data_IF_835147333508
#
_entry.id   IF_835147333508
#
_cell.length_a   1.000
_cell.length_b   1.000
_cell.length_c   1.000
_cell.angle_alpha   90.00
_cell.angle_beta   90.00
_cell.angle_gamma   90.00
#
_symmetry.space_group_name_H-M   'P 1'
#
loop_
_entity.id
_entity.type
_entity.pdbx_description
1 polymer ?
#
# COMPACT_ATOMS: atom_id res chain seq x y z
N UNK A 1 35.43 -21.29 42.14
CA UNK A 1 35.52 -21.50 40.49
C UNK A 1 34.24 -20.55 40.32
N UNK A 2 34.21 -19.31 39.98
CA UNK A 2 33.09 -18.35 39.94
C UNK A 2 32.80 -18.43 38.41
N UNK A 3 31.62 -18.74 37.81
CA UNK A 3 31.30 -18.96 36.10
C UNK A 3 31.28 -17.35 35.68
N UNK A 4 31.97 -17.12 34.94
CA UNK A 4 32.18 -15.66 33.97
C UNK A 4 30.73 -15.54 33.01
N UNK A 5 29.76 -15.11 33.79
CA UNK A 5 28.27 -15.05 32.73
C UNK A 5 28.46 -13.38 31.78
N UNK A 6 28.94 -14.17 30.87
CA UNK A 6 28.78 -13.50 29.58
C UNK A 6 27.37 -12.75 29.28
N UNK A 7 26.84 -11.54 28.93
CA UNK A 7 25.98 -11.16 29.04
C UNK A 7 25.90 -11.06 27.56
N UNK A 8 24.78 -11.64 26.77
CA UNK A 8 24.18 -11.10 25.53
C UNK A 8 24.68 -10.04 25.33
N UNK A 9 25.71 -10.00 23.85
CA UNK A 9 25.70 -8.08 23.64
C UNK A 9 24.36 -8.11 22.91
N UNK A 10 23.72 -6.98 22.80
CA UNK A 10 22.71 -6.84 22.54
C UNK A 10 22.93 -6.58 20.61
N UNK A 11 22.01 -7.48 19.88
CA UNK A 11 22.65 -7.22 18.26
C UNK A 11 22.65 -6.09 17.71
N UNK A 12 22.00 -5.17 17.91
CA UNK A 12 21.76 -3.80 17.35
C UNK A 12 23.03 -2.99 17.37
N UNK A 13 24.26 -2.81 17.93
CA UNK A 13 25.29 -2.04 17.32
C UNK A 13 26.31 -2.86 16.80
N UNK A 14 25.88 -4.06 16.42
CA UNK A 14 26.83 -5.46 15.72
C UNK A 14 26.34 -5.00 14.39
N UNK A 15 24.89 -4.91 14.27
CA UNK A 15 24.48 -5.07 13.07
C UNK A 15 24.70 -3.21 12.49
N UNK A 16 24.88 -2.48 13.17
CA UNK A 16 25.11 -1.12 12.62
C UNK A 16 26.16 -0.72 12.24
N UNK A 17 27.46 -1.13 13.15
CA UNK A 17 28.85 -2.00 12.63
C UNK A 17 28.90 -2.34 11.51
N UNK A 18 28.07 -3.93 11.14
CA UNK A 18 27.96 -4.70 9.52
C UNK A 18 27.94 -3.56 8.57
N UNK A 19 26.18 -2.64 9.52
CA UNK A 19 26.07 -1.62 7.93
C UNK A 19 27.34 -0.69 7.69
N UNK A 20 27.89 0.05 8.90
CA UNK A 20 28.86 0.88 8.32
C UNK A 20 30.24 0.19 7.27
N UNK A 21 30.77 -0.69 7.71
CA UNK A 21 31.44 -1.99 7.15
C UNK A 21 30.97 -2.13 5.43
N UNK A 22 29.77 -2.70 5.74
CA UNK A 22 29.37 -2.62 3.81
C UNK A 22 29.24 -1.58 3.27
N UNK A 23 28.99 -0.16 3.66
CA UNK A 23 28.83 0.92 3.09
C UNK A 23 30.51 1.46 2.63
N UNK A 24 31.28 1.51 3.69
CA UNK A 24 32.56 1.57 3.19
C UNK A 24 33.20 0.91 1.79
N UNK A 25 32.85 -0.37 1.95
CA UNK A 25 33.15 -1.17 0.89
C UNK A 25 32.66 -0.67 -0.68
N UNK A 26 31.24 0.07 -0.59
CA UNK A 26 30.64 0.28 -1.41
C UNK A 26 31.27 1.36 -2.01
N UNK A 27 31.65 2.44 -1.40
CA UNK A 27 32.56 3.72 -1.26
C UNK A 27 33.66 3.32 -2.00
N UNK A 28 34.55 2.37 -1.56
CA UNK A 28 35.51 2.02 -2.49
C UNK A 28 35.68 1.42 -3.78
N UNK A 29 34.61 0.58 -3.60
CA UNK A 29 34.52 0.12 -4.85
C UNK A 29 34.33 1.14 -5.83
N UNK A 30 33.12 1.90 -5.56
CA UNK A 30 33.10 3.48 -6.71
C UNK A 30 34.00 4.04 -6.64
N UNK A 31 34.72 4.68 -5.41
CA UNK A 31 36.07 5.39 -6.22
C UNK A 31 36.78 4.67 -6.51
N UNK A 32 36.86 3.08 -6.89
CA UNK A 32 38.27 2.66 -7.60
C UNK A 32 37.89 2.68 -8.93
N UNK A 33 36.18 2.48 -9.23
CA UNK A 33 35.54 2.61 -10.30
C UNK A 33 36.01 4.86 -10.95
N UNK A 34 35.75 5.57 -10.45
CA UNK A 34 35.79 6.78 -10.23
C UNK A 34 37.26 6.79 -11.12
N UNK A 35 38.20 6.51 -9.66
CA UNK A 35 39.71 6.57 -10.17
C UNK A 35 40.03 5.54 -11.40
N UNK A 36 39.34 5.11 -12.09
CA UNK A 36 39.78 4.27 -12.98
C UNK A 36 39.38 5.35 -14.42
N UNK A 37 37.74 5.56 -14.04
CA UNK A 37 37.61 6.74 -15.42
C UNK A 37 38.52 7.94 -15.37
N UNK A 38 39.15 8.51 -14.57
CA UNK A 38 39.64 9.95 -14.48
C UNK A 38 40.78 9.40 -15.20
N UNK A 39 41.71 8.10 -14.84
CA UNK A 39 43.50 7.92 -15.72
C UNK A 39 42.65 7.94 -16.68
N UNK A 40 41.61 6.85 -17.42
CA UNK A 40 41.63 6.82 -18.69
C UNK A 40 41.07 8.15 -19.86
N UNK A 41 40.79 9.26 -19.06
CA UNK A 41 40.78 10.40 -19.71
C UNK A 41 41.82 11.20 -19.23
N UNK A 42 42.70 10.81 -18.86
CA UNK A 42 44.28 11.42 -18.85
C UNK A 42 44.64 12.01 -17.74
N UNK A 43 43.81 11.79 -16.03
CA UNK A 43 44.14 12.43 -15.15
C UNK A 43 45.75 12.26 -14.36
N UNK A 44 46.55 12.78 -14.17
CA UNK A 44 47.66 11.96 -13.54
C UNK A 44 47.61 11.80 -12.12
N UNK A 45 47.79 10.86 -11.05
CA UNK A 45 47.78 10.24 -10.02
C UNK A 45 47.97 11.31 -9.25
N UNK A 46 48.71 12.31 -9.45
CA UNK A 46 48.79 13.88 -8.66
C UNK A 46 48.00 14.59 -8.02
N UNK A 47 46.76 14.43 -9.50
CA UNK A 47 45.51 14.95 -9.24
C UNK A 47 44.39 14.45 -8.62
N UNK A 48 44.50 12.93 -8.77
CA UNK A 48 43.60 12.20 -7.97
C UNK A 48 43.67 12.09 -6.42
N UNK A 49 45.18 12.04 -6.29
CA UNK A 49 45.66 11.84 -5.11
C UNK A 49 45.50 12.81 -4.21
N UNK A 50 44.88 14.46 -4.69
CA UNK A 50 44.60 15.37 -3.96
C UNK A 50 43.17 15.48 -3.95
N UNK A 51 42.35 14.89 -5.02
CA UNK A 51 40.77 14.90 -4.58
C UNK A 51 40.62 13.33 -3.58
N UNK A 52 41.01 12.28 -3.73
CA UNK A 52 40.96 11.24 -2.54
C UNK A 52 41.63 11.48 -1.22
N UNK A 53 42.32 12.60 -1.17
CA UNK A 53 43.43 12.65 0.19
C UNK A 53 43.78 11.73 0.94
N UNK A 54 44.84 10.61 -0.51
CA UNK A 54 45.64 9.67 0.02
C UNK A 54 47.05 10.25 -0.68
N UNK A 55 48.06 9.18 -0.51
CA UNK A 55 49.09 9.19 -1.07
C UNK A 55 49.21 9.07 -2.02
N UNK A 56 49.94 9.35 -2.98
CA UNK A 56 50.14 8.68 -4.86
C UNK A 56 50.87 7.01 -4.70
N UNK A 57 51.41 7.20 -3.73
CA UNK A 57 52.20 5.81 -3.64
C UNK A 57 50.79 4.89 -2.76
N UNK A 58 49.95 5.02 -1.97
CA UNK A 58 48.66 3.89 -1.75
C UNK A 58 47.75 4.00 -2.72
N UNK A 59 47.54 4.71 -4.01
CA UNK A 59 46.68 5.17 -5.23
C UNK A 59 47.31 3.91 -5.97
N UNK A 60 48.52 3.96 -6.13
CA UNK A 60 48.74 2.96 -6.96
C UNK A 60 49.20 1.49 -6.54
N UNK A 61 49.27 1.34 -5.68
CA UNK A 61 48.91 0.33 -4.56
C UNK A 61 47.83 -0.32 -4.42
N UNK A 62 46.40 0.54 -4.06
CA UNK A 62 45.07 0.03 -4.39
C UNK A 62 44.48 0.06 -5.01
N UNK A 63 44.68 0.86 -5.46
CA UNK A 63 43.81 0.83 -6.92
C UNK A 63 44.91 0.54 -8.75
N UNK A 64 45.67 -0.21 -8.13
CA UNK A 64 46.35 -1.04 -9.41
C UNK A 64 45.03 -1.83 -10.63
N UNK A 65 45.27 -2.07 -11.84
CA UNK A 65 44.66 -2.56 -12.91
C UNK A 65 43.98 -3.75 -12.32
N UNK A 66 45.39 -5.00 -11.99
CA UNK A 66 44.44 -6.20 -11.52
C UNK A 66 43.61 -6.07 -9.96
N UNK A 67 43.45 -4.82 -9.61
CA UNK A 67 42.94 -5.06 -8.14
C UNK A 67 41.58 -4.61 -8.58
N UNK A 68 41.74 -3.47 -9.14
CA UNK A 68 39.98 -2.86 -9.00
C UNK A 68 39.40 -4.18 -10.12
N UNK A 69 39.75 -4.51 -11.14
CA UNK A 69 39.29 -6.06 -11.53
C UNK A 69 39.04 -7.08 -10.74
N UNK A 70 39.49 -7.23 -9.78
CA UNK A 70 39.47 -8.37 -9.25
C UNK A 70 38.11 -7.91 -7.87
N UNK A 71 38.30 -6.02 -7.75
CA UNK A 71 37.06 -5.66 -6.93
C UNK A 71 36.07 -5.81 -7.71
N UNK A 72 35.92 -5.19 -8.94
CA UNK A 72 34.61 -5.28 -10.06
C UNK A 72 33.66 -6.54 -9.96
N UNK A 73 34.79 -7.96 -10.29
CA UNK A 73 34.26 -9.07 -10.44
C UNK A 73 33.81 -9.47 -8.48
N UNK A 74 34.47 -9.08 -7.86
CA UNK A 74 33.59 -9.28 -6.15
C UNK A 74 33.04 -8.83 -6.12
N UNK A 75 32.57 -7.50 -6.54
CA UNK A 75 31.48 -6.93 -6.27
C UNK A 75 29.81 -7.70 -7.60
N UNK A 76 30.40 -8.01 -9.22
CA UNK A 76 29.36 -8.41 -9.47
C UNK A 76 29.04 -10.46 -9.06
N UNK A 77 30.21 -10.37 -7.96
CA UNK A 77 29.38 -11.61 -7.46
C UNK A 77 28.89 -12.03 -6.27
N UNK A 78 29.04 -10.55 -5.44
CA UNK A 78 28.26 -10.09 -4.44
C UNK A 78 26.78 -9.60 -4.55
N UNK A 79 26.69 -8.95 -6.04
CA UNK A 79 25.65 -7.96 -6.00
C UNK A 79 25.55 -6.24 -5.69
N UNK A 80 24.66 -5.62 -6.03
CA UNK A 80 24.54 -4.21 -5.16
C UNK A 80 24.10 -4.74 -3.61
N UNK A 81 25.19 -3.85 -3.17
CA UNK A 81 25.07 -4.57 -1.78
C UNK A 81 23.52 -3.74 -1.29
N UNK A 82 22.50 -4.41 -0.91
CA UNK A 82 21.30 -3.99 -0.70
C UNK A 82 21.38 -3.59 0.88
N UNK A 83 21.01 -2.25 1.12
CA UNK A 83 20.97 -2.21 2.60
C UNK A 83 19.84 -3.34 3.28
N UNK A 84 20.57 -4.04 3.84
CA UNK A 84 20.15 -5.66 4.70
C UNK A 84 19.27 -4.31 5.09
N UNK A 85 17.42 -4.62 5.55
CA UNK A 85 16.94 -3.99 6.04
C UNK A 85 17.02 -4.38 7.33
N UNK A 86 17.02 -3.64 8.50
CA UNK A 86 17.02 -3.80 10.22
C UNK A 86 16.39 -5.32 10.26
N UNK A 87 17.02 -6.52 10.53
CA UNK A 87 16.20 -7.87 10.78
C UNK A 87 14.57 -7.11 11.85
N UNK A 88 13.77 -7.01 10.67
CA UNK A 88 12.15 -7.14 11.92
C UNK A 88 11.89 -8.59 12.25
N UNK A 89 11.79 -8.30 13.55
CA UNK A 89 11.30 -9.79 14.34
C UNK A 89 10.28 -10.44 13.55
N UNK A 90 10.74 -11.57 13.16
CA UNK A 90 10.50 -12.77 12.25
C UNK A 90 8.70 -12.86 13.21
N UNK A 91 8.23 -12.30 12.71
CA UNK A 91 6.40 -12.36 12.75
C UNK A 91 6.18 -13.48 11.37
N UNK A 92 6.28 -14.81 12.25
CA UNK A 92 5.89 -16.25 11.44
C UNK A 92 4.62 -15.67 10.78
N UNK A 93 4.63 -15.32 9.40
CA UNK A 93 3.80 -15.94 8.25
C UNK A 93 4.57 -16.10 7.06
N UNK A 94 4.78 -16.74 6.20
CA UNK A 94 5.43 -17.53 5.71
C UNK A 94 4.69 -16.75 4.31
N UNK A 95 5.54 -16.28 3.55
CA UNK A 95 5.22 -16.11 2.01
C UNK A 95 6.39 -15.58 1.53
N UNK A 96 7.26 -16.29 0.43
CA UNK A 96 8.57 -16.23 -0.08
C UNK A 96 8.41 -14.47 -0.79
N UNK A 97 9.81 -14.04 -1.14
CA UNK A 97 9.67 -13.12 -1.19
C UNK A 97 9.95 -12.94 -3.48
N UNK A 98 8.59 -13.24 -4.06
CA UNK A 98 8.61 -12.97 -5.89
C UNK A 98 8.75 -11.74 -5.87
N UNK A 99 9.59 -11.68 -7.14
CA UNK A 99 10.11 -10.90 -7.98
C UNK A 99 8.52 -10.12 -8.57
N UNK A 100 8.88 -8.83 -7.22
CA UNK A 100 7.35 -8.37 -7.48
C UNK A 100 7.35 -7.01 -8.81
N UNK A 101 6.73 -7.47 -9.95
CA UNK A 101 6.29 -6.25 -10.76
C UNK A 101 5.35 -5.58 -10.28
N UNK A 102 5.16 -4.28 -10.75
CA UNK A 102 4.09 -3.45 -10.73
C UNK A 102 3.00 -4.39 -11.13
N UNK A 103 1.45 -4.06 -10.75
CA UNK A 103 0.40 -4.85 -11.02
C UNK A 103 -0.21 -4.60 -12.25
N UNK A 104 -0.33 -4.38 -13.49
CA UNK A 104 -0.82 -4.43 -14.79
C UNK A 104 -2.26 -3.89 -14.75
N UNK A 105 -2.71 -3.37 -15.21
CA UNK A 105 -4.53 -3.21 -15.52
C UNK A 105 -4.82 -4.55 -15.91
N UNK A 106 -6.08 -4.84 -15.37
CA UNK A 106 -6.69 -5.97 -15.03
C UNK A 106 -6.83 -6.97 -14.14
N UNK A 107 -5.53 -6.91 -13.08
CA UNK A 107 -5.06 -7.75 -12.22
C UNK A 107 -6.01 -6.97 -10.89
N UNK A 108 -6.17 -7.64 -9.55
CA UNK A 108 -6.96 -7.53 -8.83
C UNK A 108 -7.10 -6.51 -7.48
N UNK A 109 -5.41 -6.19 -7.42
CA UNK A 109 -4.87 -5.14 -6.57
C UNK A 109 -4.89 -4.01 -7.64
N UNK A 110 -4.78 -3.76 -8.78
CA UNK A 110 -4.32 -2.65 -9.75
C UNK A 110 -5.36 -1.65 -9.22
N UNK A 111 -6.72 -1.85 -9.41
CA UNK A 111 -7.71 -0.13 -9.23
C UNK A 111 -7.00 0.02 -7.55
N UNK A 112 -6.81 -1.13 -6.47
CA UNK A 112 -6.27 -0.72 -5.35
C UNK A 112 -5.08 0.65 -5.13
N UNK A 113 -4.19 0.12 -5.99
CA UNK A 113 -2.60 0.69 -6.55
C UNK A 113 -2.71 1.92 -6.69
N UNK A 114 -3.11 2.22 -7.68
CA UNK A 114 -4.49 3.36 -8.39
C UNK A 114 -4.74 4.01 -7.34
N UNK A 115 -5.87 4.07 -6.50
CA UNK A 115 -6.67 4.86 -5.72
C UNK A 115 -5.46 5.42 -4.90
N UNK A 116 -4.21 4.18 -4.25
CA UNK A 116 -3.93 4.39 -3.09
C UNK A 116 -2.61 5.57 -3.30
N UNK A 117 -2.23 5.53 -4.95
CA UNK A 117 -1.06 6.51 -5.44
C UNK A 117 -1.99 7.64 -5.84
N UNK A 118 -3.10 8.00 -6.16
CA UNK A 118 -4.01 9.17 -6.17
C UNK A 118 -3.84 9.87 -4.83
N UNK A 119 -4.83 8.97 -3.66
CA UNK A 119 -4.84 9.49 -2.43
C UNK A 119 -3.47 10.44 -1.90
N UNK A 120 -2.11 9.85 -2.02
CA UNK A 120 -1.03 9.87 -1.99
C UNK A 120 -0.41 11.63 -2.36
N UNK A 121 -0.89 11.28 -3.95
CA UNK A 121 -0.47 12.19 -4.40
C UNK A 121 -1.14 13.77 -4.46
N UNK A 122 -2.79 13.66 -4.12
CA UNK A 122 -3.24 14.75 -3.41
C UNK A 122 -2.98 15.17 -1.90
N UNK A 123 -3.14 14.29 -1.63
CA UNK A 123 -2.54 14.64 0.16
C UNK A 123 -1.20 15.93 0.06
N UNK A 124 -0.98 16.95 1.30
CA UNK A 124 -0.46 17.32 1.62
C UNK A 124 1.24 16.27 2.58
N UNK A 125 0.47 15.13 2.51
CA UNK A 125 1.34 14.67 4.00
C UNK A 125 2.69 14.02 2.89
N UNK A 126 3.74 13.90 3.57
CA UNK A 126 4.92 13.28 3.18
C UNK A 126 5.36 11.57 3.30
N UNK A 127 5.53 11.40 2.22
CA UNK A 127 5.75 10.19 2.62
C UNK A 127 6.71 9.78 3.57
N UNK A 128 7.50 10.07 4.67
CA UNK A 128 7.92 9.82 5.87
C UNK A 128 6.92 10.05 6.51
N UNK A 129 6.24 10.69 6.57
CA UNK A 129 4.81 11.10 7.54
C UNK A 129 3.81 9.92 7.24
N UNK A 130 3.95 9.78 6.31
CA UNK A 130 2.59 8.74 5.35
C UNK A 130 3.11 7.30 6.54
N UNK A 131 4.26 6.67 6.17
CA UNK A 131 4.98 6.02 6.82
C UNK A 131 5.03 5.87 8.42
N UNK A 132 5.39 7.17 9.20
CA UNK A 132 5.05 7.21 10.65
C UNK A 132 3.49 6.87 10.84
N UNK A 133 2.52 7.57 10.37
CA UNK A 133 1.05 7.21 10.64
C UNK A 133 0.79 5.84 10.44
N UNK A 134 1.22 5.25 9.30
CA UNK A 134 0.62 4.49 9.08
C UNK A 134 1.51 2.96 9.74
N UNK A 135 2.25 3.22 10.53
CA UNK A 135 3.43 2.17 11.42
C UNK A 135 4.11 1.18 10.31
N UNK A 136 4.35 2.03 9.10
CA UNK A 136 5.03 0.61 7.97
C UNK A 136 6.02 1.79 7.20
N UNK A 137 7.02 1.28 6.72
CA UNK A 137 8.41 1.48 6.48
C UNK A 137 8.17 2.14 4.98
N UNK A 138 8.50 3.50 4.49
CA UNK A 138 8.34 4.46 3.32
C UNK A 138 8.99 3.56 2.55
N UNK A 139 9.79 2.42 2.35
CA UNK A 139 9.88 1.53 1.06
C UNK A 139 8.45 0.81 0.93
N UNK A 140 7.55 0.48 2.17
CA UNK A 140 6.58 -0.20 1.83
C UNK A 140 5.36 0.25 1.62
N UNK A 141 5.26 2.17 1.53
CA UNK A 141 4.36 2.68 1.24
C UNK A 141 4.58 3.08 -0.90
N UNK A 142 5.63 3.50 -1.10
CA UNK A 142 5.91 3.06 -2.36
C UNK A 142 5.51 1.79 -2.89
N UNK A 143 6.26 0.74 -2.60
CA UNK A 143 5.57 -0.73 -3.19
C UNK A 143 4.12 -1.04 -2.76
N UNK A 144 3.17 -0.41 -2.17
CA UNK A 144 1.96 -0.42 -2.16
C UNK A 144 1.22 0.45 -3.41
N UNK A 145 1.79 1.84 -3.03
CA UNK A 145 1.84 2.37 -4.36
C UNK A 145 2.19 2.10 -5.54
N UNK A 146 3.03 1.42 -6.03
CA UNK A 146 3.17 1.52 -7.09
C UNK A 146 2.54 -0.22 -7.58
N UNK A 147 2.13 -0.94 -6.96
CA UNK A 147 1.14 -1.98 -6.92
C UNK A 147 2.28 -3.63 -6.70
N UNK A 148 3.28 -3.17 -5.84
CA UNK A 148 4.69 -4.02 -6.03
C UNK A 148 3.95 -4.96 -4.88
N UNK A 149 3.07 -4.95 -4.09
CA UNK A 149 2.38 -5.50 -2.97
C UNK A 149 1.13 -5.16 -2.06
N UNK A 150 0.10 -5.76 -2.16
CA UNK A 150 -0.98 -5.57 -1.69
C UNK A 150 -1.19 -5.60 0.03
N UNK A 151 -1.64 -3.90 0.63
CA UNK A 151 -1.42 -3.90 2.09
C UNK A 151 -2.31 -4.71 2.69
N UNK A 152 -2.32 -4.66 3.97
CA UNK A 152 -3.38 -5.36 4.88
C UNK A 152 -4.40 -4.39 4.91
N UNK A 153 -5.55 -4.15 5.57
CA UNK A 153 -6.82 -3.89 5.58
C UNK A 153 -6.35 -2.69 6.57
N UNK A 154 -5.70 -2.69 7.80
CA UNK A 154 -5.01 -1.89 9.10
C UNK A 154 -4.37 -1.38 8.51
N UNK A 155 -3.28 -1.35 7.39
CA UNK A 155 -2.59 -0.35 6.78
C UNK A 155 -3.40 0.74 5.59
N UNK A 156 -3.97 0.12 5.20
CA UNK A 156 -4.94 0.54 4.05
C UNK A 156 -5.90 1.62 4.61
N UNK A 157 -6.54 1.34 6.09
CA UNK A 157 -7.22 2.13 6.90
C UNK A 157 -6.64 3.48 7.18
N UNK A 158 -5.49 3.42 8.07
CA UNK A 158 -4.46 4.04 8.59
C UNK A 158 -3.81 5.00 7.23
N UNK A 159 -3.66 4.29 6.04
CA UNK A 159 -3.37 5.30 5.32
C UNK A 159 -4.13 6.01 4.41
N UNK A 160 -5.70 5.92 4.58
CA UNK A 160 -6.70 6.67 4.15
C UNK A 160 -7.27 7.53 5.07
N UNK A 161 -7.15 7.48 6.48
CA UNK A 161 -7.07 8.61 7.49
C UNK A 161 -5.96 9.34 7.57
N UNK A 162 -4.70 9.32 6.99
CA UNK A 162 -3.52 10.15 7.07
C UNK A 162 -3.35 10.82 5.58
N UNK A 163 -3.98 10.32 4.90
CA UNK A 163 -4.66 11.08 3.25
C UNK A 163 -6.35 12.41 3.88
N UNK A 164 -6.30 12.36 4.78
CA UNK A 164 -8.14 12.89 5.16
C UNK A 164 -9.00 12.08 4.25
N UNK A 165 -8.68 10.85 3.69
CA UNK A 165 -10.17 9.82 2.90
C UNK A 165 -11.25 9.32 3.76
N UNK A 166 -12.01 8.75 3.39
CA UNK A 166 -12.97 7.73 4.37
C UNK A 166 -12.32 6.63 3.90
N UNK A 167 -11.61 5.46 5.19
CA UNK A 167 -11.57 4.33 4.89
C UNK A 167 -12.65 3.51 4.00
N UNK A 168 -13.72 3.70 4.41
CA UNK A 168 -14.85 2.96 3.77
C UNK A 168 -14.57 3.02 2.09
N UNK A 169 -14.37 4.07 1.47
CA UNK A 169 -14.40 4.10 0.22
C UNK A 169 -12.96 3.08 -0.58
N UNK A 170 -12.30 2.52 0.01
CA UNK A 170 -10.98 1.81 0.39
C UNK A 170 -11.63 0.22 0.00
N UNK A 171 -12.39 -0.15 1.08
CA UNK A 171 -13.12 -1.40 1.38
C UNK A 171 -13.00 -2.32 0.54
N UNK A 172 -14.02 -1.62 -0.74
CA UNK A 172 -14.39 -2.76 -1.67
C UNK A 172 -12.99 -2.88 -2.31
N UNK A 173 -12.27 -2.48 -2.76
CA UNK A 173 -10.79 -2.41 -4.04
C UNK A 173 -9.82 -3.26 -2.91
N UNK A 174 -9.59 -3.50 -2.02
CA UNK A 174 -9.42 -4.01 -0.47
C UNK A 174 -9.89 -5.32 -0.58
N UNK A 175 -10.98 -5.63 -0.32
CA UNK A 175 -12.15 -6.82 -0.92
C UNK A 175 -11.50 -8.12 -2.01
N UNK A 176 -11.53 -6.92 -3.19
CA UNK A 176 -10.89 -7.67 -4.29
C UNK A 176 -9.80 -7.76 -5.10
N UNK A 177 -8.59 -7.01 -4.33
CA UNK A 177 -7.36 -7.53 -3.91
C UNK A 177 -6.88 -8.51 -3.39
N UNK A 178 -7.52 -8.91 -2.50
CA UNK A 178 -8.02 -10.47 -1.60
C UNK A 178 -8.36 -11.01 -1.83
N UNK A 179 -9.37 -11.06 -3.29
CA UNK A 179 -10.65 -12.10 -3.54
C UNK A 179 -11.83 -12.50 -2.21
N UNK A 180 -11.36 -11.57 -1.55
CA UNK A 180 -12.45 -11.67 -0.13
C UNK A 180 -14.15 -11.05 -0.72
N UNK A 181 -15.28 -11.90 -0.09
CA UNK A 181 -16.66 -11.80 -0.42
C UNK A 181 -16.82 -10.34 0.37
N UNK A 182 -18.06 -9.83 -0.34
CA UNK A 182 -18.59 -8.52 1.06
C UNK A 182 -19.38 -9.28 1.73
N UNK A 183 -19.36 -8.95 3.08
CA UNK A 183 -20.75 -9.79 3.69
C UNK A 183 -22.27 -9.21 3.27
N UNK A 184 -23.00 -9.73 3.50
CA UNK A 184 -24.62 -8.97 3.11
C UNK A 184 -24.54 -8.43 4.38
N UNK A 185 -25.75 -6.84 3.57
CA UNK A 185 -25.87 -5.34 4.28
C UNK A 185 -26.77 -6.16 5.39
N UNK A 186 -26.54 -5.08 6.97
CA UNK A 186 -27.75 -5.92 7.78
C UNK A 186 -29.40 -4.80 7.48
N UNK A 187 -28.72 -3.62 6.97
CA UNK A 187 -29.82 -2.86 6.51
C UNK A 187 -29.89 -2.10 5.03
N UNK A 188 -30.86 -1.83 4.82
CA UNK A 188 -31.28 -0.53 3.10
C UNK A 188 -30.25 0.28 3.31
N UNK A 189 -29.83 0.66 4.38
CA UNK A 189 -29.24 2.19 4.47
C UNK A 189 -27.48 1.73 4.53
N UNK A 190 -27.09 0.46 5.16
CA UNK A 190 -26.04 -0.22 5.09
C UNK A 190 -25.66 -0.33 3.39
N UNK A 191 -26.50 -1.39 3.05
CA UNK A 191 -26.70 -1.27 1.49
C UNK A 191 -25.89 -0.58 0.31
N UNK A 192 -26.76 0.86 0.58
CA UNK A 192 -26.46 2.14 -0.23
C UNK A 192 -25.45 2.82 0.34
N UNK A 193 -24.81 2.62 1.80
CA UNK A 193 -23.50 3.03 2.16
C UNK A 193 -22.59 2.38 1.46
N UNK A 194 -22.43 1.35 1.35
CA UNK A 194 -21.37 0.35 0.83
C UNK A 194 -21.79 0.10 -0.65
N UNK A 195 -22.52 0.66 -1.39
CA UNK A 195 -22.27 0.57 -3.10
C UNK A 195 -21.95 2.08 -3.16
N UNK A 196 -21.98 3.22 -2.63
CA UNK A 196 -21.60 4.59 -2.50
C UNK A 196 -20.14 4.38 -2.27
N UNK A 197 -19.98 3.96 -1.52
CA UNK A 197 -18.17 3.54 -1.11
C UNK A 197 -17.32 2.62 -2.08
N UNK A 198 -18.13 1.88 -2.87
CA UNK A 198 -17.56 1.10 -3.90
C UNK A 198 -17.37 2.35 -4.71
N UNK A 199 -18.21 2.90 -5.17
CA UNK A 199 -18.31 3.56 -6.50
C UNK A 199 -17.08 4.81 -6.35
N UNK A 200 -17.20 5.12 -5.07
CA UNK A 200 -16.16 6.49 -4.42
C UNK A 200 -14.73 5.92 -4.47
N UNK A 201 -14.62 4.71 -4.26
CA UNK A 201 -13.67 3.53 -4.12
C UNK A 201 -12.82 3.52 -5.66
N UNK A 202 -14.28 3.18 -6.69
CA UNK A 202 -13.68 3.29 -8.20
C UNK A 202 -13.09 5.18 -8.62
N UNK A 203 -13.95 5.94 -8.00
CA UNK A 203 -13.68 6.99 -8.31
C UNK A 203 -12.42 7.36 -7.83
N UNK A 204 -11.85 7.39 -6.95
CA UNK A 204 -10.29 7.19 -6.65
C UNK A 204 -9.49 6.62 -7.45
N UNK A 205 -10.02 5.58 -7.58
CA UNK A 205 -8.81 4.59 -9.13
C UNK A 205 -8.76 5.48 -10.18
N UNK A 206 -9.41 5.56 -10.72
CA UNK A 206 -10.00 6.65 -11.76
C UNK A 206 -8.96 7.33 -11.93
N UNK A 207 -8.03 8.46 -10.45
CA UNK A 207 -7.59 9.63 -10.62
C UNK A 207 -8.95 10.66 -10.45
N UNK A 208 -10.52 10.75 -10.01
CA UNK A 208 -11.21 11.60 -9.89
C UNK A 208 -11.20 12.60 -11.00
N UNK A 209 -11.78 11.73 -12.00
CA UNK A 209 -12.36 12.00 -13.73
C UNK A 209 -13.30 13.50 -13.43
N UNK A 210 -12.94 14.22 -14.01
CA UNK A 210 -14.27 15.40 -13.72
C UNK A 210 -15.32 15.38 -14.27
N UNK A 211 -16.74 15.42 -13.79
CA UNK A 211 -17.85 15.35 -13.81
C UNK A 211 -18.38 15.55 -15.44
N UNK A 212 -17.95 16.52 -16.44
CA UNK A 212 -18.32 16.73 -17.55
C UNK A 212 -17.65 15.47 -18.72
N UNK A 213 -16.70 15.27 -18.62
CA UNK A 213 -15.93 13.62 -19.01
C UNK A 213 -17.08 12.54 -18.48
N UNK A 214 -17.21 12.13 -17.23
CA UNK A 214 -17.87 10.82 -17.30
C UNK A 214 -19.47 11.31 -17.50
N UNK A 215 -19.67 12.08 -18.12
CA UNK A 215 -21.38 12.68 -18.66
C UNK A 215 -21.32 12.17 -20.47
N UNK A 216 -20.06 12.25 -21.02
CA UNK A 216 -19.67 12.14 -22.07
C UNK A 216 -19.42 10.88 -22.36
N UNK A 217 -18.89 9.99 -21.32
CA UNK A 217 -18.57 8.44 -21.46
C UNK A 217 -19.83 7.62 -20.92
N UNK A 218 -20.18 8.19 -19.71
CA UNK A 218 -21.78 7.55 -19.86
C UNK A 218 -22.94 8.24 -19.72
N UNK A 219 -23.42 7.56 -20.42
CA UNK A 219 -25.55 8.79 -20.80
C UNK A 219 -25.62 8.86 -19.38
N UNK A 220 -24.93 9.78 -18.78
CA UNK A 220 -25.31 9.86 -16.90
C UNK A 220 -25.96 11.13 -17.08
N UNK A 221 -26.29 11.45 -15.66
CA UNK A 221 -26.61 12.87 -15.80
C UNK A 221 -25.48 13.23 -14.24
N UNK A 222 -24.94 14.98 -14.49
CA UNK A 222 -24.40 15.01 -13.19
C UNK A 222 -24.80 14.88 -12.11
N UNK A 223 -26.15 15.42 -11.91
CA UNK A 223 -26.88 14.79 -10.17
C UNK A 223 -26.89 13.44 -10.39
N UNK A 224 -26.51 12.72 -10.95
CA UNK A 224 -26.82 11.35 -10.65
C UNK A 224 -25.34 11.13 -10.34
N UNK A 225 -24.53 11.23 -11.00
CA UNK A 225 -23.05 11.18 -10.44
C UNK A 225 -23.01 11.85 -9.30
N UNK A 226 -23.46 13.13 -9.27
CA UNK A 226 -23.11 13.30 -7.44
C UNK A 226 -23.68 12.58 -6.36
N UNK A 227 -25.21 12.54 -6.98
CA UNK A 227 -26.07 11.63 -5.63
C UNK A 227 -25.18 10.09 -5.97
N UNK A 228 -24.63 9.32 -6.78
CA UNK A 228 -23.96 8.65 -6.08
C UNK A 228 -22.42 8.59 -5.70
N UNK A 229 -21.94 9.55 -5.69
CA UNK A 229 -20.50 9.88 -5.00
C UNK A 229 -20.48 10.79 -3.81
N UNK A 230 -22.19 11.32 -3.38
CA UNK A 230 -22.25 11.95 -2.49
C UNK A 230 -21.64 10.80 -1.04
N UNK A 231 -21.07 11.50 -0.16
CA UNK A 231 -20.67 11.27 1.16
C UNK A 231 -20.80 10.88 2.35
N UNK A 232 -21.86 12.38 2.01
CA UNK A 232 -23.26 12.75 3.52
C UNK A 232 -24.76 11.52 3.48
N UNK A 233 -24.99 11.20 4.94
CA UNK A 233 -25.95 10.05 5.00
C UNK A 233 -27.44 11.06 5.03
N UNK A 234 -27.46 12.52 4.59
CA UNK A 234 -28.92 12.95 5.20
C UNK A 234 -29.82 12.44 4.23
N UNK A 235 -29.74 11.98 3.18
CA UNK A 235 -30.97 11.53 1.99
C UNK A 235 -30.31 10.25 1.43
N UNK A 236 -30.77 9.42 1.21
CA UNK A 236 -30.50 7.96 0.20
C UNK A 236 -30.71 8.85 -1.40
N UNK A 237 -29.74 8.56 -2.36
CA UNK A 237 -30.26 8.67 -3.29
C UNK A 237 -31.49 8.32 -4.14
N UNK A 238 -32.43 9.08 -4.74
CA UNK A 238 -33.78 8.90 -5.26
C UNK A 238 -33.81 7.57 -6.20
N UNK A 239 -34.68 7.00 -6.08
CA UNK A 239 -34.77 5.46 -6.62
C UNK A 239 -34.65 5.45 -8.49
N UNK A 240 -34.53 7.09 -9.08
CA UNK A 240 -33.99 6.95 -10.21
C UNK A 240 -32.30 6.65 -10.30
N UNK A 241 -31.65 7.65 -9.19
CA UNK A 241 -30.07 7.33 -9.61
C UNK A 241 -30.01 5.76 -9.05
N UNK A 242 -30.38 5.09 -8.23
CA UNK A 242 -30.13 3.48 -8.03
C UNK A 242 -30.42 2.89 -8.87
N UNK A 243 -31.17 3.27 -10.27
CA UNK A 243 -31.54 1.90 -11.47
C UNK A 243 -30.13 1.64 -12.08
N UNK A 244 -30.04 0.11 -11.95
CA UNK A 244 -28.79 -0.59 -12.73
C UNK A 244 -27.99 0.19 -14.15
N UNK A 245 -29.66 0.49 -14.79
CA UNK A 245 -27.98 0.97 -15.65
C UNK A 245 -27.49 2.15 -15.30
N UNK A 246 -27.89 3.00 -14.60
CA UNK A 246 -27.06 4.35 -14.60
C UNK A 246 -26.08 3.97 -13.51
N UNK A 247 -25.77 3.10 -12.45
CA UNK A 247 -24.66 2.57 -11.42
C UNK A 247 -24.16 1.51 -12.83
N UNK A 248 -24.25 0.64 -13.52
CA UNK A 248 -23.69 0.08 -14.66
C UNK A 248 -22.60 0.81 -15.33
N UNK A 249 -23.29 2.06 -16.17
CA UNK A 249 -22.83 3.33 -16.50
C UNK A 249 -21.89 3.85 -16.47
N UNK A 250 -22.09 4.35 -14.83
CA UNK A 250 -20.89 4.91 -14.06
C UNK A 250 -19.77 4.04 -13.45
N UNK A 251 -20.09 3.00 -12.90
CA UNK A 251 -19.18 1.69 -12.66
C UNK A 251 -18.22 1.72 -14.29
N UNK A 252 -18.55 1.65 -15.71
CA UNK A 252 -17.93 1.58 -16.94
C UNK A 252 -16.81 3.06 -17.08
N UNK A 253 -17.68 3.52 -16.98
CA UNK A 253 -16.89 5.30 -16.71
C UNK A 253 -15.50 5.28 -16.27
N UNK A 254 -15.80 4.36 -15.09
CA UNK A 254 -14.60 4.57 -14.15
C UNK A 254 -13.52 3.70 -14.42
N UNK A 255 -14.28 2.76 -15.31
CA UNK A 255 -13.30 1.52 -16.00
C UNK A 255 -12.95 0.53 -14.63
N UNK A 256 -14.48 0.33 -13.83
CA UNK A 256 -14.54 -0.69 -12.86
C UNK A 256 -15.51 -1.71 -13.91
N UNK A 257 -15.42 -3.10 -12.80
CA UNK A 257 -15.95 -3.68 -13.71
C UNK A 257 -17.88 -4.04 -13.46
N UNK A 258 -18.39 -3.84 -14.06
CA UNK A 258 -19.73 -4.18 -13.07
C UNK A 258 -20.50 -5.25 -13.15
N UNK A 259 -19.61 -6.39 -13.16
CA UNK A 259 -20.00 -7.84 -12.52
C UNK A 259 -19.99 -7.60 -11.56
N UNK A 260 -18.59 -6.74 -10.93
CA UNK A 260 -17.93 -7.07 -9.72
C UNK A 260 -19.50 -5.92 -8.56
N UNK A 261 -20.05 -4.75 -9.50
CA UNK A 261 -20.86 -4.12 -8.66
C UNK A 261 -22.20 -4.50 -8.55
N UNK A 262 -22.44 -5.49 -9.37
CA UNK A 262 -23.63 -6.15 -9.67
C UNK A 262 -24.33 -6.56 -8.05
N UNK A 263 -23.88 -7.40 -7.56
CA UNK A 263 -24.30 -8.00 -6.21
C UNK A 263 -24.19 -7.25 -4.81
N UNK A 264 -23.75 -5.90 -5.07
CA UNK A 264 -24.06 -5.12 -3.96
C UNK A 264 -25.09 -3.79 -4.68
N UNK A 265 -25.57 -3.45 -5.75
CA UNK A 265 -26.89 -3.24 -6.58
C UNK A 265 -28.44 -4.13 -5.78
N UNK A 266 -27.75 -5.42 -5.72
CA UNK A 266 -28.80 -6.58 -5.93
C UNK A 266 -29.19 -6.18 -4.17
N UNK A 267 -28.29 -6.74 -3.46
CA UNK A 267 -28.73 -6.07 -1.89
C UNK A 267 -29.05 -4.57 -1.62
N UNK A 268 -29.04 -3.51 -2.69
CA UNK A 268 -29.80 -2.15 -2.31
C UNK A 268 -31.32 -2.39 -2.57
N UNK A 269 -31.56 -3.49 -3.57
CA UNK A 269 -33.19 -3.60 -4.03
C UNK A 269 -33.67 -4.39 -3.16
N UNK A 270 -33.29 -5.60 -2.66
CA UNK A 270 -33.25 -6.56 -2.04
C UNK A 270 -32.79 -6.86 -0.73
N UNK A 271 -32.63 -5.65 -0.03
CA UNK A 271 -32.17 -5.48 1.67
C UNK A 271 -32.96 -6.78 2.19
N UNK A 272 -32.10 -7.36 3.52
CA UNK A 272 -32.33 -8.64 3.48
C UNK A 272 -33.55 -8.35 4.62
N UNK A 273 -34.03 -8.94 4.69
CA UNK A 273 -35.56 -8.63 5.41
C UNK A 273 -35.26 -8.59 6.86
N UNK A 274 -34.73 -7.68 7.41
CA UNK A 274 -34.71 -6.97 8.79
C UNK A 274 -34.59 -7.66 9.37
N UNK A 275 -33.63 -8.44 10.28
CA UNK A 275 -33.57 -9.91 11.07
C UNK A 275 -34.63 -8.73 12.26
N UNK A 276 -35.74 -8.81 12.48
CA UNK A 276 -37.00 -8.72 13.26
C UNK A 276 -36.36 -8.02 14.53
N UNK A 277 -36.16 -6.32 14.52
CA UNK A 277 -36.15 -5.56 15.63
C UNK A 277 -37.78 -5.71 16.53
N UNK A 278 -37.44 -6.42 17.29
CA UNK A 278 -38.74 -6.55 18.57
C UNK A 278 -38.75 -5.43 19.06
N UNK A 279 -40.25 -5.14 18.69
CA UNK A 279 -41.34 -4.78 19.02
C UNK A 279 -41.08 -4.96 20.49
N UNK A 280 -40.16 -4.10 21.29
CA UNK A 280 -40.07 -4.26 22.84
C UNK A 280 -40.90 -3.09 23.08
N UNK A 281 -42.46 -3.60 23.06
CA UNK A 281 -43.54 -2.53 23.84
C UNK A 281 -44.56 -3.52 24.24
N UNK A 282 -44.40 -4.15 25.81
CA UNK A 282 -44.95 -4.17 26.58
C UNK A 282 -44.56 -5.82 27.41
N UNK A 283 -44.62 -5.22 28.69
CA UNK A 283 -44.07 -5.99 29.87
C UNK A 283 -44.59 -7.50 30.00
N UNK A 284 -43.20 -8.37 30.39
CA UNK A 284 -43.24 -9.45 31.11
C UNK A 284 -42.44 -10.17 31.20
N UNK A 285 -41.81 -9.99 32.59
CA UNK A 285 -40.22 -10.35 33.13
C UNK A 285 -40.37 -12.06 32.47
N UNK A 286 -39.28 -12.36 32.33
CA UNK A 286 -39.32 -13.96 32.29
C UNK A 286 -39.58 -14.75 33.37
N UNK A 287 -40.67 -15.20 33.54
CA UNK A 287 -40.85 -16.41 34.34
C UNK A 287 -40.44 -17.54 33.79
N UNK A 288 -39.46 -17.98 35.11
CA UNK A 288 -38.67 -19.10 34.93
C UNK A 288 -39.31 -20.07 35.26
N UNK A 289 -39.57 -21.44 34.78
CA UNK A 289 -40.53 -22.74 35.09
C UNK A 289 -40.15 -23.26 36.43
N UNK A 290 -40.29 -23.25 37.42
CA UNK A 290 -39.77 -23.56 38.48
C UNK A 290 -39.76 -25.02 38.80
N UNK A 291 -39.09 -25.81 37.88
CA UNK A 291 -39.16 -27.17 37.35
C UNK A 291 -37.30 -27.93 37.54
N UNK A 292 -36.54 -26.72 37.97
CA UNK A 292 -35.46 -26.88 37.59
C UNK A 292 -34.44 -27.20 39.03
N UNK A 293 -35.14 -26.99 40.15
CA UNK A 293 -34.85 -27.42 41.36
C UNK A 293 -35.52 -28.45 42.08
N UNK A 294 -35.19 -29.75 41.57
CA UNK A 294 -35.67 -30.99 42.22
C UNK A 294 -34.74 -31.94 41.96
#
# INVERSE_FOLDING_TARGET
>A
MANNSQRPVPAAPLEMLQICVALRRDLDDITAVAVRQALADGAIWKDIAKVVGAAESTLKTNYSLERVDKMLKARMERGPARPRKPAVPKNRDGTTPSSAHPLLPGQAGYPLSCALSYLRRTSKTTVGSLAYLTGVSASYIYRITSGERTPTWEVTKRFALACEADPEDLMFLWNRAHSLQIPPPRSYAEAVRTLQAALRGLYLAASSPDLPRLQKTAHLTARAAEALLATSTDAPPTDYHLRWPVVRDLTAALQGDPQAIRPLWEHVKSPPAAADQGSDGDGEGPSWPAAAFG
#
